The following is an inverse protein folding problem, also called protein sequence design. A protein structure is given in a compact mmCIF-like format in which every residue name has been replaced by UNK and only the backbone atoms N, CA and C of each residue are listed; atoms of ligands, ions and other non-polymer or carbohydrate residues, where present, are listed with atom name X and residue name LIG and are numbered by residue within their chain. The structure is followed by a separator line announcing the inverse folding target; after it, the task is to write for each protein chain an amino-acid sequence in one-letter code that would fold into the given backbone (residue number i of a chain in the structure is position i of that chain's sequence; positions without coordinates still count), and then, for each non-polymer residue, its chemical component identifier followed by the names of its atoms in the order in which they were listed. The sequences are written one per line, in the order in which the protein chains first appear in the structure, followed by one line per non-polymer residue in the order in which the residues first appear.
data_IF_943705403822
#
_entry.id   IF_943705403822
#
_cell.length_a   1.000
_cell.length_b   1.000
_cell.length_c   1.000
_cell.angle_alpha   90.00
_cell.angle_beta   90.00
_cell.angle_gamma   90.00
#
_symmetry.space_group_name_H-M   'P 1'
#
loop_
_entity.id
_entity.type
_entity.pdbx_description
1 polymer ?
#
# COMPACT_ATOMS: atom_id res chain seq x y z
N UNK A 1 10.44 -72.47 28.89
CA UNK A 1 10.65 -72.97 27.38
C UNK A 1 10.92 -71.81 26.56
N UNK A 2 12.63 -71.75 26.53
CA UNK A 2 13.48 -72.38 25.80
C UNK A 2 12.90 -72.20 24.43
N UNK A 3 13.84 -71.13 23.79
CA UNK A 3 15.19 -71.14 23.32
C UNK A 3 15.40 -69.93 22.64
N UNK A 4 16.85 -69.41 22.96
CA UNK A 4 18.36 -69.44 22.37
C UNK A 4 18.56 -69.61 21.06
N UNK A 5 18.97 -68.80 20.28
CA UNK A 5 19.86 -69.10 19.60
C UNK A 5 20.95 -67.96 18.78
N UNK A 6 21.93 -67.90 18.77
CA UNK A 6 23.00 -67.43 18.63
C UNK A 6 23.60 -67.91 17.82
N UNK A 7 24.22 -66.80 16.41
CA UNK A 7 25.82 -67.19 15.51
C UNK A 7 26.47 -66.21 15.06
N UNK A 8 27.37 -65.39 15.42
CA UNK A 8 28.44 -65.41 14.75
C UNK A 8 28.58 -65.02 12.93
N UNK A 9 29.05 -63.93 13.02
CA UNK A 9 30.63 -63.80 13.30
C UNK A 9 31.27 -63.44 11.66
N UNK A 10 32.03 -62.80 12.16
CA UNK A 10 33.30 -62.66 10.64
C UNK A 10 33.26 -61.37 9.69
N UNK A 11 33.94 -60.75 10.44
CA UNK A 11 34.75 -60.17 9.22
C UNK A 11 36.15 -61.03 8.96
N UNK A 12 36.62 -60.68 7.39
CA UNK A 12 38.08 -60.31 7.19
C UNK A 12 37.96 -59.23 5.84
N UNK A 13 39.03 -58.70 6.25
CA UNK A 13 40.47 -58.31 5.14
C UNK A 13 40.91 -57.11 4.56
N UNK A 14 41.50 -56.75 4.91
CA UNK A 14 42.46 -55.59 4.41
C UNK A 14 43.11 -55.98 2.93
N UNK A 15 43.20 -55.37 1.78
CA UNK A 15 44.16 -55.80 0.93
C UNK A 15 44.68 -54.23 0.41
N UNK A 16 46.04 -54.44 0.99
CA UNK A 16 46.92 -53.77 -0.01
C UNK A 16 47.20 -53.63 -0.96
N UNK A 17 47.40 -52.93 -2.26
CA UNK A 17 48.02 -53.29 -3.33
C UNK A 17 48.43 -51.58 -3.75
N UNK A 18 49.75 -51.19 -3.56
CA UNK A 18 50.68 -50.19 -3.81
C UNK A 18 50.93 -50.74 -5.45
N UNK A 19 51.52 -49.65 -6.36
CA UNK A 19 51.03 -49.32 -7.69
C UNK A 19 51.21 -48.48 -7.88
N UNK A 20 51.73 -47.39 -7.92
CA UNK A 20 52.81 -46.66 -9.07
C UNK A 20 52.72 -46.29 -10.03
N UNK A 21 52.94 -45.27 -10.89
CA UNK A 21 53.25 -44.77 -11.90
C UNK A 21 52.28 -44.46 -13.03
N UNK A 22 52.07 -43.08 -13.42
CA UNK A 22 51.62 -42.56 -14.63
C UNK A 22 51.24 -41.26 -14.71
N UNK A 23 52.38 -40.24 -14.98
CA UNK A 23 52.10 -38.86 -15.11
C UNK A 23 51.69 -38.79 -16.76
N UNK A 24 50.59 -37.68 -16.25
CA UNK A 24 50.40 -36.61 -17.44
C UNK A 24 49.26 -35.42 -17.41
N UNK A 25 49.03 -34.42 -17.28
CA UNK A 25 48.88 -33.51 -17.52
C UNK A 25 47.31 -33.33 -18.55
N UNK A 26 46.52 -32.94 -17.29
CA UNK A 26 45.61 -31.97 -17.90
C UNK A 26 44.72 -30.97 -17.06
N UNK A 27 45.77 -29.78 -17.19
CA UNK A 27 44.77 -28.28 -16.68
C UNK A 27 43.15 -28.29 -17.14
N UNK A 28 42.31 -29.06 -16.20
CA UNK A 28 41.16 -28.75 -17.16
C UNK A 28 41.11 -27.66 -15.49
N UNK A 29 41.13 -26.36 -15.72
CA UNK A 29 40.48 -25.44 -15.22
C UNK A 29 39.46 -24.85 -15.45
N UNK A 30 38.12 -25.64 -14.84
CA UNK A 30 37.13 -24.90 -14.53
C UNK A 30 37.41 -24.03 -14.29
N UNK A 31 36.72 -22.89 -14.93
CA UNK A 31 36.51 -21.30 -14.39
C UNK A 31 35.21 -21.60 -13.53
N UNK A 32 35.37 -21.90 -12.60
CA UNK A 32 34.37 -21.51 -11.19
C UNK A 32 34.00 -19.70 -11.45
N UNK A 33 33.29 -19.82 -13.07
CA UNK A 33 32.43 -18.59 -13.17
C UNK A 33 31.68 -18.25 -11.52
N UNK A 34 32.45 -17.30 -10.81
CA UNK A 34 32.55 -16.80 -9.61
C UNK A 34 30.75 -15.56 -10.41
N UNK A 35 29.69 -16.27 -9.87
CA UNK A 35 28.65 -15.38 -10.15
C UNK A 35 29.23 -14.17 -9.57
N UNK A 36 28.13 -12.71 -9.67
CA UNK A 36 28.45 -11.60 -8.63
C UNK A 36 28.26 -11.77 -7.51
N UNK A 37 29.09 -11.19 -6.79
CA UNK A 37 29.07 -12.18 -4.99
C UNK A 37 27.80 -12.19 -4.89
N UNK A 38 27.03 -12.59 -3.67
CA UNK A 38 25.59 -13.13 -3.09
C UNK A 38 25.26 -11.63 -2.83
N UNK A 39 24.53 -10.88 -3.57
CA UNK A 39 24.46 -9.17 -2.49
C UNK A 39 23.55 -9.43 -1.52
N UNK A 40 23.99 -9.11 -0.36
CA UNK A 40 23.79 -9.09 0.90
C UNK A 40 22.12 -9.19 1.12
N UNK A 41 21.82 -10.07 1.39
CA UNK A 41 20.14 -9.84 1.84
C UNK A 41 19.30 -9.01 2.99
N UNK A 42 20.16 -8.50 3.28
CA UNK A 42 19.86 -7.19 4.17
C UNK A 42 19.82 -5.95 4.29
N UNK A 43 20.38 -5.97 2.79
CA UNK A 43 20.33 -4.46 1.87
C UNK A 43 19.20 -4.30 0.98
N UNK A 44 18.48 -5.49 0.64
CA UNK A 44 17.53 -5.35 -1.16
C UNK A 44 16.24 -5.11 -0.13
N UNK A 45 15.85 -3.85 -0.40
CA UNK A 45 14.61 -3.60 -0.29
C UNK A 45 13.31 -4.26 -1.04
N UNK A 46 12.59 -4.34 -0.48
CA UNK A 46 11.24 -5.43 -1.02
C UNK A 46 10.90 -4.61 -2.27
N UNK A 47 10.92 -5.99 -3.44
CA UNK A 47 10.86 -4.78 -4.97
C UNK A 47 8.88 -4.29 -4.69
N UNK A 48 8.23 -4.93 -4.18
CA UNK A 48 6.94 -4.33 -3.87
C UNK A 48 7.35 -2.74 -3.16
N UNK A 49 7.52 -2.89 -1.92
CA UNK A 49 7.64 -1.71 -1.27
C UNK A 49 8.41 -0.29 -2.12
N UNK A 50 9.34 -1.10 -2.89
CA UNK A 50 9.79 0.18 -3.38
C UNK A 50 9.04 0.58 -4.68
N UNK A 51 8.60 -0.03 -5.62
CA UNK A 51 7.73 0.29 -6.13
C UNK A 51 6.46 1.09 -5.47
N UNK A 52 5.49 0.65 -4.74
CA UNK A 52 4.70 1.52 -4.16
C UNK A 52 5.13 3.09 -3.85
N UNK A 53 6.70 3.05 -2.92
CA UNK A 53 6.96 4.45 -2.57
C UNK A 53 7.42 5.31 -3.28
N UNK A 54 7.85 4.29 -4.76
CA UNK A 54 8.14 5.50 -6.83
C UNK A 54 6.53 5.99 -7.02
N UNK A 55 5.50 4.84 -6.48
CA UNK A 55 4.63 5.03 -7.56
C UNK A 55 3.71 6.41 -6.71
N UNK A 56 3.89 6.34 -5.35
CA UNK A 56 3.48 7.79 -4.40
C UNK A 56 4.07 9.09 -4.60
N UNK A 57 5.71 8.33 -5.07
CA UNK A 57 6.66 9.79 -5.53
C UNK A 57 5.44 10.73 -6.90
N UNK A 58 5.40 9.70 -7.48
CA UNK A 58 4.43 10.30 -8.74
C UNK A 58 3.35 11.08 -9.03
N UNK A 59 2.49 10.15 -7.64
CA UNK A 59 1.35 10.98 -7.26
C UNK A 59 1.21 12.43 -6.70
N UNK A 60 2.02 12.26 -6.03
CA UNK A 60 2.56 13.64 -4.89
C UNK A 60 2.78 14.71 -6.07
N UNK A 61 3.87 14.26 -7.16
CA UNK A 61 4.05 15.34 -8.17
C UNK A 61 2.62 15.69 -8.90
N UNK A 62 1.87 14.96 -9.24
CA UNK A 62 0.41 14.99 -10.25
C UNK A 62 -0.46 16.01 -9.71
N UNK A 63 -0.63 16.07 -7.48
CA UNK A 63 -0.95 16.72 -7.00
C UNK A 63 -0.47 17.96 -6.68
N UNK A 64 1.10 18.27 -6.70
CA UNK A 64 1.88 19.23 -6.55
C UNK A 64 1.68 19.96 -8.24
N UNK A 65 1.47 19.53 -9.36
CA UNK A 65 0.88 20.81 -10.39
C UNK A 65 -0.66 21.20 -10.05
N UNK A 66 -1.40 19.78 -9.59
CA UNK A 66 -2.55 20.79 -9.80
C UNK A 66 -2.61 21.81 -8.59
N UNK A 67 -1.89 21.87 -7.44
CA UNK A 67 -2.02 22.79 -6.20
C UNK A 67 -1.32 23.85 -6.60
N UNK A 68 -0.44 23.62 -7.65
CA UNK A 68 0.45 25.54 -8.11
C UNK A 68 -0.95 25.67 -9.01
N UNK A 69 -1.34 24.80 -9.74
CA UNK A 69 -2.65 25.68 -11.06
C UNK A 69 -3.45 26.33 -10.00
N UNK A 70 -4.18 25.64 -8.62
CA UNK A 70 -5.03 26.10 -7.65
C UNK A 70 -4.41 27.62 -7.28
N UNK A 71 -3.43 27.80 -6.79
CA UNK A 71 -2.37 28.96 -5.95
C UNK A 71 -2.39 30.00 -7.30
N UNK A 72 -1.91 29.46 -8.45
CA UNK A 72 -1.84 30.53 -9.76
C UNK A 72 -3.54 31.15 -10.22
N UNK A 73 -4.11 30.38 -9.97
CA UNK A 73 -5.68 30.98 -10.88
C UNK A 73 -5.94 32.06 -9.53
N UNK A 74 -5.94 31.36 -8.02
CA UNK A 74 -6.09 32.31 -7.14
C UNK A 74 -5.86 33.15 -7.25
N UNK A 75 -4.12 33.43 -7.25
CA UNK A 75 -2.93 34.73 -7.52
C UNK A 75 -3.97 35.76 -8.78
N UNK A 76 -3.87 34.98 -9.70
CA UNK A 76 -4.29 35.72 -10.89
C UNK A 76 -5.82 36.02 -10.89
N UNK A 77 -6.42 35.78 -10.68
CA UNK A 77 -8.14 36.20 -10.69
C UNK A 77 -8.40 36.78 -9.40
N UNK A 78 -9.21 38.11 -10.35
CA UNK A 78 -9.38 39.47 -9.21
C UNK A 78 -10.81 38.86 -8.49
N UNK A 79 -11.45 37.61 -8.90
CA UNK A 79 -12.65 36.95 -8.53
C UNK A 79 -12.77 36.79 -7.19
N UNK A 80 -13.60 36.93 -6.18
CA UNK A 80 -13.50 36.30 -5.31
C UNK A 80 -13.91 34.65 -5.04
N UNK A 81 -12.95 34.40 -4.11
CA UNK A 81 -13.41 33.03 -3.72
C UNK A 81 -14.18 32.65 -2.06
N UNK A 82 -15.01 32.00 -2.26
CA UNK A 82 -15.78 31.49 -3.25
C UNK A 82 -17.13 32.32 -4.25
N UNK A 83 -17.39 32.03 -4.90
CA UNK A 83 -17.97 33.08 -5.93
C UNK A 83 -18.92 33.42 -5.09
N UNK A 84 -19.38 34.63 -5.73
CA UNK A 84 -20.46 35.43 -4.98
C UNK A 84 -21.75 34.51 -5.05
N UNK A 85 -21.69 34.51 -3.28
CA UNK A 85 -23.44 34.15 -3.00
C UNK A 85 -23.53 32.61 -2.98
N UNK A 86 -22.50 31.69 -3.17
CA UNK A 86 -22.34 30.54 -3.24
C UNK A 86 -21.30 30.74 -1.32
N UNK A 87 -21.86 29.73 -0.66
CA UNK A 87 -20.89 28.69 0.40
C UNK A 87 -20.66 28.00 0.43
N UNK A 88 -19.27 27.50 0.60
CA UNK A 88 -18.24 26.02 0.61
C UNK A 88 -19.12 25.54 1.98
N UNK A 89 -19.40 24.47 1.95
CA UNK A 89 -20.15 23.51 2.73
C UNK A 89 -19.15 23.46 3.52
N UNK A 90 -18.02 24.47 4.49
CA UNK A 90 -16.90 23.61 5.22
C UNK A 90 -17.12 22.82 6.50
N UNK A 91 -18.23 22.90 7.10
CA UNK A 91 -18.65 22.01 8.18
C UNK A 91 -19.19 20.38 7.50
N UNK A 92 -19.96 20.25 6.62
CA UNK A 92 -19.72 18.83 5.94
C UNK A 92 -18.63 18.42 5.47
N UNK A 93 -17.58 19.48 5.01
CA UNK A 93 -16.32 18.90 4.65
C UNK A 93 -15.28 18.14 6.10
N UNK A 94 -15.46 19.32 6.99
CA UNK A 94 -14.57 19.14 8.23
C UNK A 94 -14.94 17.44 8.85
N UNK A 95 -16.62 17.08 8.84
CA UNK A 95 -17.46 16.25 9.58
C UNK A 95 -16.78 15.06 8.48
N UNK A 96 -16.84 15.51 6.98
CA UNK A 96 -16.23 13.96 6.18
C UNK A 96 -14.61 13.51 6.29
N UNK A 97 -14.03 15.01 7.01
CA UNK A 97 -12.38 14.53 7.00
C UNK A 97 -12.43 14.15 8.31
N UNK A 98 -13.12 13.85 9.44
CA UNK A 98 -13.12 13.31 10.59
C UNK A 98 -13.33 12.08 10.38
N UNK A 99 -14.59 11.55 9.53
CA UNK A 99 -14.57 10.28 9.05
C UNK A 99 -13.27 9.57 8.28
N UNK A 100 -12.56 10.32 7.65
CA UNK A 100 -11.94 9.71 6.82
C UNK A 100 -10.64 9.45 7.75
N UNK A 101 -10.09 10.74 8.30
CA UNK A 101 -9.35 10.43 9.32
C UNK A 101 -9.51 8.87 10.45
N UNK A 102 -10.75 8.70 10.52
CA UNK A 102 -11.64 7.53 11.52
C UNK A 102 -10.64 6.31 11.01
N UNK A 103 -10.66 6.37 9.62
CA UNK A 103 -10.32 5.43 8.63
C UNK A 103 -9.19 4.92 8.77
N UNK A 104 -8.33 5.95 8.81
CA UNK A 104 -7.10 5.64 9.03
C UNK A 104 -6.70 4.67 10.74
N UNK A 105 -7.58 5.23 11.55
CA UNK A 105 -7.29 4.33 12.82
C UNK A 105 -8.00 3.17 12.78
N UNK A 106 -8.80 2.62 11.77
CA UNK A 106 -9.45 1.29 12.00
C UNK A 106 -8.43 0.37 11.12
N UNK A 107 -7.73 0.96 9.91
CA UNK A 107 -7.01 -0.04 9.22
C UNK A 107 -5.57 -0.16 10.32
N UNK A 108 -5.01 0.68 10.76
CA UNK A 108 -4.03 0.48 12.05
C UNK A 108 -4.64 -0.53 12.65
N UNK A 109 -5.67 -0.20 13.19
CA UNK A 109 -6.17 -1.51 14.13
C UNK A 109 -6.36 -3.03 13.49
N UNK A 110 -6.74 -3.04 12.36
CA UNK A 110 -6.49 -4.05 11.46
C UNK A 110 -5.46 -4.95 11.27
N UNK A 111 -4.51 -3.79 10.67
CA UNK A 111 -2.92 -4.49 10.76
C UNK A 111 -2.48 -4.69 12.19
N UNK A 112 -2.78 -4.36 13.04
CA UNK A 112 -2.07 -5.14 14.47
C UNK A 112 -2.80 -5.79 15.29
N UNK A 113 -4.00 -6.14 14.78
CA UNK A 113 -4.77 -7.51 14.68
C UNK A 113 -4.36 -8.63 14.43
N UNK A 114 -3.98 -8.42 12.72
CA UNK A 114 -3.63 -9.79 12.66
C UNK A 114 -2.02 -9.94 12.80
N UNK A 115 -1.10 -9.29 13.05
CA UNK A 115 0.16 -9.41 14.26
C UNK A 115 0.21 -10.16 15.22
N UNK A 116 -0.71 -9.65 15.72
CA UNK A 116 -1.47 -10.64 17.13
C UNK A 116 -1.84 -11.81 16.92
N UNK A 117 -2.82 -12.13 16.03
CA UNK A 117 -3.50 -13.33 15.40
C UNK A 117 -4.93 -13.28 15.34
N UNK A 118 -5.24 -11.91 15.70
CA UNK A 118 -6.81 -11.82 16.18
C UNK A 118 -7.41 -11.71 14.51
N UNK A 119 -8.04 -12.98 14.09
CA UNK A 119 -8.90 -12.90 12.78
C UNK A 119 -9.76 -11.80 13.25
N UNK A 120 -10.33 -12.04 14.23
CA UNK A 120 -11.80 -10.99 14.09
C UNK A 120 -11.40 -9.31 14.43
N UNK A 121 -10.58 -9.28 14.81
CA UNK A 121 -10.16 -7.49 14.51
C UNK A 121 -9.54 -7.07 13.17
N UNK A 122 -8.73 -8.18 12.81
CA UNK A 122 -8.85 -8.20 11.11
C UNK A 122 -9.77 -7.60 10.13
N UNK A 123 -10.92 -8.55 10.41
CA UNK A 123 -12.00 -8.66 9.50
C UNK A 123 -12.63 -7.18 9.83
N UNK A 124 -12.96 -6.81 11.25
CA UNK A 124 -14.09 -6.18 11.12
C UNK A 124 -13.16 -4.45 11.33
N UNK A 125 -11.95 -4.86 11.54
CA UNK A 125 -11.03 -3.35 11.14
C UNK A 125 -11.26 -3.08 9.83
N UNK A 126 -10.97 -4.06 8.95
CA UNK A 126 -11.17 -4.07 7.41
C UNK A 126 -12.08 -3.41 6.82
N UNK A 127 -13.31 -3.99 7.22
CA UNK A 127 -14.62 -3.78 7.32
C UNK A 127 -14.98 -2.63 7.39
N UNK A 128 -14.60 -2.08 8.59
CA UNK A 128 -14.59 -0.53 9.07
C UNK A 128 -14.10 0.46 8.14
N UNK A 129 -12.86 -0.08 7.78
CA UNK A 129 -12.62 0.99 7.27
C UNK A 129 -12.78 1.66 5.78
N UNK A 130 -13.28 0.01 5.35
CA UNK A 130 -14.10 0.49 4.03
C UNK A 130 -15.40 1.10 3.90
N UNK A 131 -16.47 0.98 4.74
CA UNK A 131 -17.53 1.32 4.86
C UNK A 131 -16.97 3.22 5.61
N UNK A 132 -16.17 3.43 6.56
CA UNK A 132 -16.01 4.59 6.37
C UNK A 132 -15.40 5.52 5.52
N UNK A 133 -14.51 5.18 4.46
CA UNK A 133 -13.91 5.40 3.04
C UNK A 133 -14.91 5.62 2.04
N UNK A 134 -16.04 4.99 2.44
CA UNK A 134 -17.65 4.18 1.24
C UNK A 134 -18.61 5.89 1.45
N UNK A 135 -18.43 5.89 2.91
CA UNK A 135 -19.20 6.99 3.72
C UNK A 135 -18.58 8.47 2.89
N UNK A 136 -17.76 8.45 2.99
CA UNK A 136 -16.65 9.85 2.74
C UNK A 136 -16.83 9.72 1.73
N UNK A 137 -16.44 9.04 0.59
CA UNK A 137 -16.93 9.20 -0.93
C UNK A 137 -18.36 9.45 -1.74
N UNK A 138 -19.33 8.86 -0.84
CA UNK A 138 -20.77 9.03 -1.33
C UNK A 138 -20.95 10.59 -0.71
N UNK A 139 -20.84 10.89 0.74
CA UNK A 139 -20.76 12.55 1.03
C UNK A 139 -20.17 13.49 -0.08
N UNK A 140 -18.73 13.00 -0.53
CA UNK A 140 -17.99 13.89 -1.13
C UNK A 140 -19.24 14.13 -3.05
N UNK A 141 -19.56 13.27 -3.32
CA UNK A 141 -20.35 13.35 -4.31
C UNK A 141 -21.54 14.21 -4.24
N UNK A 142 -22.64 13.58 -2.87
CA UNK A 142 -23.17 14.70 -2.70
C UNK A 142 -23.18 15.65 -2.58
N UNK A 143 -22.07 15.95 -2.04
CA UNK A 143 -21.97 17.89 -1.93
C UNK A 143 -21.87 18.21 -3.25
N UNK A 144 -20.77 17.67 -4.49
CA UNK A 144 -20.86 17.88 -5.68
C UNK A 144 -22.30 18.35 -6.37
N UNK A 145 -23.01 17.21 -5.56
CA UNK A 145 -24.63 17.96 -6.63
C UNK A 145 -25.65 18.75 -5.94
N UNK A 146 -24.84 19.06 -4.81
CA UNK A 146 -25.34 20.90 -3.82
C UNK A 146 -24.68 21.90 -4.10
N UNK A 147 -23.26 22.39 -4.25
CA UNK A 147 -22.88 23.50 -4.29
C UNK A 147 -23.33 24.09 -5.02
N UNK A 148 -23.98 24.02 -5.89
CA UNK A 148 -24.68 25.31 -6.41
C UNK A 148 -23.39 26.43 -7.45
N UNK A 149 -22.74 25.60 -7.83
CA UNK A 149 -21.50 26.20 -9.29
C UNK A 149 -21.22 24.78 -9.64
N UNK A 150 -21.04 24.87 -11.52
CA UNK A 150 -20.78 24.07 -12.39
C UNK A 150 -19.24 24.18 -12.40
N UNK A 151 -18.39 23.22 -13.32
CA UNK A 151 -16.71 23.18 -13.12
C UNK A 151 -16.68 24.33 -14.41
N UNK A 152 -17.45 24.62 -15.08
CA UNK A 152 -17.44 25.63 -16.33
C UNK A 152 -17.74 26.90 -16.17
N UNK A 153 -17.91 27.01 -14.83
CA UNK A 153 -18.60 28.55 -14.34
C UNK A 153 -18.25 29.23 -14.58
N UNK A 154 -16.49 29.11 -13.92
CA UNK A 154 -15.34 30.20 -13.28
C UNK A 154 -13.68 29.51 -13.40
N UNK A 155 -12.68 29.53 -13.71
CA UNK A 155 -11.60 29.15 -13.81
C UNK A 155 -11.04 28.35 -12.28
N UNK A 156 -11.78 29.10 -11.56
CA UNK A 156 -11.88 28.51 -9.41
C UNK A 156 -12.76 27.47 -9.57
N UNK A 157 -13.61 27.39 -10.19
CA UNK A 157 -14.93 26.34 -10.29
C UNK A 157 -13.75 24.81 -10.84
N UNK A 158 -13.52 25.09 -11.41
CA UNK A 158 -12.77 24.12 -12.87
C UNK A 158 -11.47 23.25 -12.13
N UNK A 159 -11.12 24.66 -11.23
CA UNK A 159 -9.46 23.62 -10.51
C UNK A 159 -10.17 23.32 -9.35
N UNK A 160 -10.88 23.72 -8.68
CA UNK A 160 -11.82 23.39 -7.44
C UNK A 160 -12.15 21.49 -7.53
N UNK A 161 -12.88 21.36 -8.67
CA UNK A 161 -13.24 20.16 -9.19
C UNK A 161 -12.34 19.10 -9.81
N UNK A 162 -11.37 19.92 -10.30
CA UNK A 162 -10.22 18.91 -10.77
C UNK A 162 -9.56 18.72 -9.85
N UNK A 163 -8.95 19.63 -8.25
CA UNK A 163 -8.37 18.55 -7.37
C UNK A 163 -8.96 18.13 -6.95
N UNK A 164 -10.24 18.61 -5.89
CA UNK A 164 -10.89 17.41 -5.20
C UNK A 164 -11.62 15.88 -5.71
N UNK A 165 -11.67 16.47 -7.24
CA UNK A 165 -11.65 15.01 -8.27
C UNK A 165 -10.98 13.95 -8.49
N UNK A 166 -9.54 14.58 -8.96
CA UNK A 166 -8.51 14.12 -8.74
C UNK A 166 -8.47 13.24 -7.44
N UNK A 167 -8.17 13.90 -6.13
CA UNK A 167 -8.28 13.14 -4.94
C UNK A 167 -9.81 11.77 -5.43
N UNK A 168 -10.88 12.12 -5.09
CA UNK A 168 -12.07 11.30 -5.43
C UNK A 168 -11.73 10.07 -5.94
N UNK A 169 -10.87 10.42 -7.22
CA UNK A 169 -10.74 9.13 -8.20
C UNK A 169 -9.53 8.08 -7.02
N UNK A 170 -8.30 8.98 -6.55
CA UNK A 170 -7.91 7.87 -5.42
C UNK A 170 -8.38 7.23 -4.50
N UNK A 171 -9.22 8.21 -3.97
CA UNK A 171 -10.09 7.28 -3.10
C UNK A 171 -10.59 5.93 -3.52
N UNK A 172 -11.51 6.28 -4.41
CA UNK A 172 -12.19 5.19 -5.42
C UNK A 172 -11.48 3.77 -5.51
N UNK A 173 -10.36 4.04 -5.88
CA UNK A 173 -9.33 3.44 -6.09
C UNK A 173 -8.80 3.00 -5.00
N UNK A 174 -8.64 3.21 -4.10
CA UNK A 174 -8.40 2.67 -2.61
C UNK A 174 -9.28 2.08 -1.89
N UNK A 175 -10.39 1.99 -2.18
CA UNK A 175 -11.51 1.61 -2.08
C UNK A 175 -11.78 0.33 -2.76
N UNK A 176 -10.96 0.10 -3.81
CA UNK A 176 -10.97 -1.28 -4.90
C UNK A 176 -10.21 -2.21 -4.09
N UNK A 177 -9.26 -1.67 -3.73
CA UNK A 177 -8.30 -2.49 -3.44
C UNK A 177 -8.10 -2.68 -1.64
N UNK A 178 -9.15 -2.14 -0.97
CA UNK A 178 -9.09 -2.09 0.56
C UNK A 178 -10.51 -3.70 0.16
N UNK A 179 -11.85 -3.38 -0.25
CA UNK A 179 -12.53 -4.26 -0.69
C UNK A 179 -11.57 -5.61 -1.28
N UNK A 180 -11.29 -5.61 -1.99
CA UNK A 180 -10.22 -6.55 -2.56
C UNK A 180 -9.32 -7.59 -1.30
N UNK A 181 -8.73 -6.62 -0.47
CA UNK A 181 -8.17 -7.37 0.68
C UNK A 181 -9.31 -7.87 1.76
N UNK A 182 -10.31 -7.01 1.85
CA UNK A 182 -11.60 -7.64 3.11
C UNK A 182 -11.83 -8.34 2.59
N UNK A 183 -11.65 -8.95 1.21
CA UNK A 183 -12.85 -10.27 0.64
C UNK A 183 -11.34 -11.28 0.85
N UNK A 184 -10.60 -11.05 0.43
CA UNK A 184 -9.08 -12.02 0.85
C UNK A 184 -9.18 -12.55 2.43
N UNK A 185 -9.00 -11.50 3.33
CA UNK A 185 -9.58 -11.41 4.79
C UNK A 185 -10.46 -11.94 5.01
N UNK A 186 -11.51 -12.61 4.57
CA UNK A 186 -12.76 -13.65 5.09
C UNK A 186 -12.01 -14.63 4.59
N UNK A 187 -11.63 -14.80 3.48
CA UNK A 187 -11.35 -16.05 2.68
C UNK A 187 -9.93 -16.90 3.75
N UNK A 188 -9.50 -15.83 4.56
CA UNK A 188 -8.12 -16.69 5.44
C UNK A 188 -7.27 -16.52 5.15
N UNK A 189 -6.63 -15.81 3.76
CA UNK A 189 -5.75 -15.77 3.00
C UNK A 189 -4.44 -15.15 3.87
N UNK A 190 -4.71 -14.37 4.91
CA UNK A 190 -3.58 -13.58 5.99
C UNK A 190 -4.00 -14.26 7.19
N UNK A 191 -2.50 -14.58 7.57
CA UNK A 191 -1.96 -15.18 8.67
C UNK A 191 -0.57 -14.18 9.43
N UNK A 192 -0.37 -14.21 10.46
CA UNK A 192 0.32 -13.34 11.27
C UNK A 192 1.40 -13.31 10.09
N UNK A 193 2.41 -14.59 9.33
CA UNK A 193 3.70 -15.00 8.87
C UNK A 193 3.54 -14.42 7.57
N UNK A 194 2.10 -14.49 6.90
CA UNK A 194 1.99 -13.55 5.52
C UNK A 194 0.67 -12.83 5.76
N UNK A 195 1.69 -11.81 5.98
CA UNK A 195 0.48 -10.44 6.00
C UNK A 195 0.64 -9.10 5.01
N UNK A 196 1.85 -9.22 4.86
CA UNK A 196 2.58 -8.35 3.90
C UNK A 196 2.02 -8.00 2.69
N UNK A 197 0.63 -8.58 1.78
CA UNK A 197 0.24 -8.29 0.77
C UNK A 197 -0.74 -6.76 1.60
N UNK A 198 -0.88 -6.84 2.78
CA UNK A 198 -1.65 -6.04 2.92
C UNK A 198 -1.53 -4.38 3.69
N UNK A 199 0.25 -4.32 3.76
CA UNK A 199 0.69 -3.19 4.25
C UNK A 199 0.73 -2.28 2.85
N UNK A 200 1.02 -2.66 1.63
CA UNK A 200 0.88 -1.90 0.30
C UNK A 200 -0.22 -1.16 0.15
N UNK A 201 -1.07 -2.17 0.11
CA UNK A 201 -2.66 -1.15 -0.16
C UNK A 201 -3.01 -0.02 1.44
N UNK A 202 -2.65 -0.76 2.48
CA UNK A 202 -2.49 0.21 3.84
C UNK A 202 -1.41 1.70 3.59
N UNK A 203 -0.38 1.50 3.30
CA UNK A 203 0.44 2.63 2.83
C UNK A 203 0.04 3.67 1.73
N UNK A 204 -0.55 3.11 0.67
CA UNK A 204 -1.66 3.90 -0.42
C UNK A 204 -2.55 4.31 0.34
N UNK A 205 -3.88 3.58 1.36
CA UNK A 205 -4.58 4.45 2.06
C UNK A 205 -4.29 5.67 2.93
N UNK A 206 -3.14 5.69 3.75
CA UNK A 206 -2.82 6.56 4.43
C UNK A 206 -2.32 7.50 3.59
N UNK A 207 -1.46 7.71 2.62
CA UNK A 207 -0.83 8.74 1.62
C UNK A 207 -2.39 8.91 0.98
N UNK A 208 -3.53 8.75 0.60
CA UNK A 208 -4.83 9.41 -0.12
C UNK A 208 -5.63 10.04 1.32
N UNK A 209 -5.21 9.60 2.53
CA UNK A 209 -5.73 10.56 3.66
C UNK A 209 -4.68 11.42 3.77
N UNK A 210 -3.73 11.69 3.66
CA UNK A 210 -2.75 12.56 3.81
C UNK A 210 -3.00 13.68 2.99
N UNK A 211 -3.07 13.12 1.95
CA UNK A 211 -3.54 14.31 0.76
C UNK A 211 -4.95 14.77 0.85
N UNK A 212 -5.42 14.14 1.29
CA UNK A 212 -7.14 14.64 1.37
C UNK A 212 -6.82 15.84 2.70
N UNK A 213 -5.88 15.64 3.47
CA UNK A 213 -5.61 16.66 4.51
C UNK A 213 -5.64 17.97 3.91
N UNK A 214 -4.51 17.96 2.85
CA UNK A 214 -3.51 19.19 2.09
C UNK A 214 -4.99 19.66 1.48
N UNK A 215 -5.79 18.61 0.54
CA UNK A 215 -6.94 19.69 -0.26
C UNK A 215 -7.77 20.27 0.79
N UNK A 216 -8.20 19.57 1.40
CA UNK A 216 -9.21 20.18 2.40
C UNK A 216 -8.68 21.85 3.37
N UNK A 217 -7.35 21.53 3.56
CA UNK A 217 -6.69 22.55 4.25
C UNK A 217 -6.73 23.99 2.75
N UNK A 218 -6.11 23.60 1.88
CA UNK A 218 -6.11 24.03 0.96
C UNK A 218 -7.08 24.91 0.29
N UNK A 219 -8.64 24.12 0.10
CA UNK A 219 -9.19 24.52 -0.86
C UNK A 219 -10.85 25.50 0.49
N UNK A 220 -10.82 24.62 1.39
CA UNK A 220 -12.02 24.95 2.54
C UNK A 220 -11.11 25.81 3.42
N UNK A 221 -10.23 25.83 4.07
CA UNK A 221 -9.66 27.11 4.86
C UNK A 221 -8.90 28.13 4.69
N UNK A 222 -8.12 28.21 3.18
CA UNK A 222 -7.29 29.02 2.73
C UNK A 222 -8.34 29.81 2.09
#
# INVERSE_FOLDING_TARGET
MEAASITHGVAPAESTHAGAHGATGAHGGADEHHGPPAANRSSRVDPQMLGMLLFIISEVMIFGAFFTAYFFIRVVSHDPWPAHGTKLPEAVAGINTAILLSSSLTIHWALTSIKRGNRFGLKAGMTATFLLGLTFLCVQINEYVHIGFAPHDAAQGTIFYALTGLHGIHVFIGLCLLLMITIRAFRGHYSPESHRGMEVPGIYWHFVDIMWVIVYTTVYII
#
